data_IF_904453933248
#
_entry.id   IF_904453933248
#
_cell.length_a   1.000
_cell.length_b   1.000
_cell.length_c   1.000
_cell.angle_alpha   90.00
_cell.angle_beta   90.00
_cell.angle_gamma   90.00
#
_symmetry.space_group_name_H-M   'P 1'
#
loop_
_entity.id
_entity.type
_entity.pdbx_description
1 polymer ?
#
# COMPACT_ATOMS: atom_id res chain seq x y z
N UNK A 1 -7.98 5.19 2.96
CA UNK A 1 -6.75 5.04 1.98
C UNK A 1 -5.55 5.13 2.68
N UNK A 2 -5.70 4.88 3.91
CA UNK A 2 -4.48 5.13 5.15
C UNK A 2 -3.36 3.94 4.66
N UNK A 3 -3.83 2.78 4.77
CA UNK A 3 -2.82 1.87 4.59
C UNK A 3 -2.10 2.03 3.76
N UNK A 4 -2.69 2.00 2.27
CA UNK A 4 -1.78 2.31 0.88
C UNK A 4 -0.86 3.30 1.30
N UNK A 5 -0.87 4.63 1.77
CA UNK A 5 0.28 5.72 2.12
C UNK A 5 1.08 4.81 3.14
N UNK A 6 0.46 4.28 4.20
CA UNK A 6 1.27 3.92 5.01
C UNK A 6 2.23 2.29 4.91
N UNK A 7 1.95 1.69 3.30
CA UNK A 7 2.52 0.89 3.05
C UNK A 7 3.55 1.98 2.04
N UNK A 8 3.12 2.64 1.07
CA UNK A 8 4.43 3.85 0.52
C UNK A 8 5.19 4.27 1.12
N UNK A 9 4.97 4.55 2.29
CA UNK A 9 6.24 5.11 3.81
C UNK A 9 7.42 3.77 3.98
N UNK A 10 6.87 2.36 3.81
CA UNK A 10 7.69 1.62 3.84
C UNK A 10 7.34 0.70 5.07
N UNK A 11 6.00 1.27 5.80
CA UNK A 11 5.69 0.37 7.64
C UNK A 11 5.45 -0.73 6.90
N UNK A 12 6.05 -1.84 7.85
CA UNK A 12 5.67 -3.22 7.86
C UNK A 12 3.90 -3.53 8.14
N UNK A 13 3.65 -4.20 8.21
CA UNK A 13 1.70 -5.25 8.55
C UNK A 13 1.52 -5.19 9.90
N UNK A 14 2.59 -5.40 10.97
CA UNK A 14 2.74 -5.10 12.16
C UNK A 14 2.60 -3.50 12.31
N UNK A 15 3.63 -2.68 12.11
CA UNK A 15 3.27 -1.50 12.40
C UNK A 15 2.52 -0.68 11.72
N UNK A 16 1.65 -1.16 10.86
CA UNK A 16 0.24 -0.52 10.51
C UNK A 16 -1.07 -0.87 11.11
N UNK A 17 -0.95 -2.06 11.33
CA UNK A 17 -1.90 -3.10 12.57
C UNK A 17 -1.74 -2.18 13.70
N UNK A 18 -0.69 -1.61 14.34
CA UNK A 18 -0.18 -0.93 15.58
C UNK A 18 -1.05 0.40 15.59
N UNK A 19 -0.36 1.35 14.59
CA UNK A 19 -0.65 2.70 13.96
C UNK A 19 -2.40 2.95 13.81
N UNK A 20 -3.21 1.61 13.87
CA UNK A 20 -4.01 1.87 13.46
C UNK A 20 -5.05 1.00 14.40
N UNK A 21 -4.46 0.66 15.21
CA UNK A 21 -5.48 -0.05 16.11
C UNK A 21 -6.62 -0.86 15.89
N UNK A 22 -5.67 -1.86 14.68
CA UNK A 22 -6.65 -2.93 13.90
C UNK A 22 -5.42 -4.61 14.03
N UNK A 23 -6.24 -5.35 13.53
CA UNK A 23 -5.51 -6.65 13.75
C UNK A 23 -4.18 -6.50 12.27
N UNK A 24 -3.58 -7.23 12.13
CA UNK A 24 -2.63 -7.61 11.09
C UNK A 24 -3.46 -8.38 10.07
N UNK A 25 -4.61 -9.08 10.07
CA UNK A 25 -5.02 -9.64 9.08
C UNK A 25 -6.41 -8.62 8.44
N UNK A 26 -6.89 -8.18 9.25
CA UNK A 26 -7.35 -6.07 8.57
C UNK A 26 -6.46 -5.46 7.45
N UNK A 27 -5.17 -5.40 7.95
CA UNK A 27 -3.97 -4.95 7.14
C UNK A 27 -3.98 -6.03 5.84
N UNK A 28 -4.01 -6.73 5.83
CA UNK A 28 -3.42 -7.77 5.09
C UNK A 28 -5.06 -8.26 3.77
N UNK A 29 -6.01 -7.80 4.65
CA UNK A 29 -7.11 -7.95 3.90
C UNK A 29 -7.72 -6.41 2.81
N UNK A 30 -7.33 -5.42 3.36
CA UNK A 30 -6.90 -4.17 3.05
C UNK A 30 -5.67 -4.52 1.75
N UNK A 31 -4.59 -4.80 2.30
CA UNK A 31 -3.70 -4.93 0.91
C UNK A 31 -4.17 -5.74 -0.18
N UNK A 32 -4.94 -6.76 -0.13
CA UNK A 32 -5.79 -7.31 -0.71
C UNK A 32 -6.32 -6.78 -1.68
N UNK A 33 -7.64 -5.57 -1.19
CA UNK A 33 -8.28 -5.24 -1.79
C UNK A 33 -7.41 -3.71 -2.73
N UNK A 34 -6.53 -3.21 -1.96
CA UNK A 34 -5.76 -2.12 -2.81
C UNK A 34 -5.47 -3.15 -4.02
N UNK A 35 -4.50 -4.38 -3.83
CA UNK A 35 -3.94 -5.10 -4.97
C UNK A 35 -5.07 -5.38 -6.29
N UNK A 36 -6.28 -5.67 -5.79
CA UNK A 36 -7.55 -6.04 -6.74
C UNK A 36 -8.21 -4.65 -7.25
N UNK A 37 -7.60 -3.15 -6.36
CA UNK A 37 -8.12 -2.06 -7.20
C UNK A 37 -7.21 -1.76 -8.10
N UNK A 38 -6.15 -2.16 -8.60
CA UNK A 38 -5.10 -1.22 -9.28
C UNK A 38 -4.66 -2.66 -10.20
N UNK A 39 -5.15 -3.78 -10.36
CA UNK A 39 -5.18 -4.80 -10.54
C UNK A 39 -3.82 -5.67 -10.94
N UNK A 40 -3.56 -5.62 -10.05
CA UNK A 40 -2.09 -6.41 -9.57
C UNK A 40 -2.19 -7.53 -8.64
N UNK A 41 -3.37 -7.90 -8.75
CA UNK A 41 -3.63 -9.36 -7.76
C UNK A 41 -3.26 -10.73 -8.64
N UNK A 42 -2.49 -11.28 -7.75
CA UNK A 42 -1.77 -12.39 -8.26
C UNK A 42 -0.52 -12.47 -9.10
N UNK A 43 0.00 -11.54 -9.28
CA UNK A 43 1.31 -10.76 -10.39
C UNK A 43 2.00 -10.93 -8.70
N UNK A 44 3.36 -11.64 -9.09
CA UNK A 44 4.22 -11.68 -8.31
C UNK A 44 4.66 -9.60 -7.88
N UNK A 45 4.25 -8.89 -7.94
CA UNK A 45 4.69 -7.71 -7.90
C UNK A 45 4.67 -6.87 -6.31
N UNK A 46 5.41 -6.12 -6.06
CA UNK A 46 5.63 -5.74 -4.65
C UNK A 46 4.66 -4.86 -4.52
N UNK A 47 3.72 -4.78 -3.79
CA UNK A 47 2.84 -3.30 -3.47
C UNK A 47 3.51 -1.89 -3.11
N UNK A 48 4.47 -2.14 -2.21
CA UNK A 48 5.25 -0.69 -2.05
C UNK A 48 5.83 -0.54 -3.51
N UNK A 49 6.54 -1.16 -4.08
CA UNK A 49 7.23 -0.42 -5.11
C UNK A 49 6.55 -0.02 -6.21
N UNK A 50 5.75 -0.93 -6.39
CA UNK A 50 4.39 -0.50 -7.42
C UNK A 50 4.24 0.65 -6.48
N UNK A 51 2.79 1.14 -5.66
CA UNK A 51 2.21 1.92 -5.08
C UNK A 51 3.31 3.56 -5.66
N UNK A 52 4.84 3.03 -5.00
CA UNK A 52 5.26 4.23 -4.68
C UNK A 52 5.54 5.27 -6.51
N UNK A 53 5.67 4.28 -7.48
CA UNK A 53 6.18 4.79 -9.04
C UNK A 53 5.05 5.35 -9.23
N UNK A 54 3.72 4.83 -8.74
CA UNK A 54 2.40 5.80 -9.14
C UNK A 54 2.64 7.15 -8.32
N UNK A 55 2.92 7.66 -7.06
CA UNK A 55 2.92 8.54 -6.59
C UNK A 55 4.63 9.70 -7.18
N UNK A 56 5.48 8.89 -7.35
CA UNK A 56 6.66 9.91 -7.61
C UNK A 56 6.31 10.29 -9.66
N UNK A 57 5.94 9.60 -10.29
CA UNK A 57 5.05 10.42 -11.56
C UNK A 57 4.04 11.07 -11.13
N UNK A 58 3.48 11.27 -10.23
CA UNK A 58 2.40 12.60 -9.84
C UNK A 58 2.92 13.69 -9.16
N UNK A 59 4.34 13.67 -8.50
CA UNK A 59 5.15 14.38 -8.27
C UNK A 59 5.96 15.08 -9.12
N UNK A 60 6.77 14.78 -9.93
CA UNK A 60 7.64 15.31 -10.88
C UNK A 60 6.57 15.55 -12.39
N UNK A 61 5.45 15.74 -12.20
CA UNK A 61 4.54 16.60 -12.91
C UNK A 61 4.28 18.08 -12.35
N UNK A 62 4.84 18.59 -11.34
CA UNK A 62 4.36 19.26 -10.82
C UNK A 62 5.93 20.19 -10.25
N UNK A 63 6.70 19.73 -11.21
CA UNK A 63 8.10 20.55 -11.44
C UNK A 63 8.11 21.48 -13.04
#
# INVERSE_FOLDING_TARGET
>A
LEVAKLVIQGKTTKMIADMLSIATSTVDFHRNNIRKKIGIRGAPINLRTYLASFFEEASARRD
#
